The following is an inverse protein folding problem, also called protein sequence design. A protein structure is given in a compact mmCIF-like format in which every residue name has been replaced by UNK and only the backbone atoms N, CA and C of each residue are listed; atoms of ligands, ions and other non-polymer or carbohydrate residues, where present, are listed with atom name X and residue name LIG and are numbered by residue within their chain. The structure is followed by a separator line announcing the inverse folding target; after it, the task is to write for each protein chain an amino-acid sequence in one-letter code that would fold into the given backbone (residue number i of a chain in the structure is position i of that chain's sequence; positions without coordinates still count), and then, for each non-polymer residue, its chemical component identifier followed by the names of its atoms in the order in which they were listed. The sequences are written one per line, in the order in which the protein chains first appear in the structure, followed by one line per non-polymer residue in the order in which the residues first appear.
data_IF_275188196914
#
_entry.id   IF_275188196914
#
_cell.length_a   1.000
_cell.length_b   1.000
_cell.length_c   1.000
_cell.angle_alpha   90.00
_cell.angle_beta   90.00
_cell.angle_gamma   90.00
#
_symmetry.space_group_name_H-M   'P 1'
#
loop_
_entity.id
_entity.type
_entity.pdbx_description
1 polymer ?
#
# COMPACT_ATOMS: atom_id res chain seq x y z
N UNK A 1 64.71 7.33 15.22
CA UNK A 1 65.36 7.23 13.59
C UNK A 1 64.10 6.37 12.84
N UNK A 2 64.79 7.50 11.69
CA UNK A 2 63.28 7.19 10.79
C UNK A 2 63.79 5.52 9.49
N UNK A 3 63.06 4.47 9.30
CA UNK A 3 63.40 4.01 8.41
C UNK A 3 62.33 4.08 7.59
N UNK A 4 63.01 4.30 6.38
CA UNK A 4 61.95 4.38 5.11
C UNK A 4 61.94 2.59 4.54
N UNK A 5 60.80 2.36 3.73
CA UNK A 5 60.98 0.88 2.85
C UNK A 5 60.34 1.30 1.47
N UNK A 6 61.08 0.89 0.85
CA UNK A 6 60.92 1.97 -1.10
C UNK A 6 59.33 0.87 -1.25
N UNK A 7 59.07 1.70 -2.48
CA UNK A 7 57.89 1.19 -3.24
C UNK A 7 58.64 0.16 -4.09
N UNK A 8 57.36 -1.40 -4.74
CA UNK A 8 58.47 -1.94 -5.41
C UNK A 8 56.85 -1.76 -6.49
N UNK A 9 57.38 -1.35 -7.90
CA UNK A 9 56.57 -1.34 -9.15
C UNK A 9 56.13 -2.49 -9.11
N UNK A 10 55.29 -2.77 -9.54
CA UNK A 10 54.74 -4.52 -10.33
C UNK A 10 54.05 -3.51 -11.55
N UNK A 11 54.49 -3.65 -13.15
CA UNK A 11 54.08 -3.57 -14.46
C UNK A 11 53.17 -4.43 -14.99
N UNK A 12 51.81 -4.10 -15.30
CA UNK A 12 50.56 -4.82 -15.87
C UNK A 12 50.57 -5.94 -17.50
N UNK A 13 50.97 -6.66 -16.56
CA UNK A 13 50.95 -7.92 -18.32
C UNK A 13 49.31 -8.05 -18.83
N UNK A 14 49.79 -7.42 -20.09
CA UNK A 14 48.64 -7.46 -20.62
C UNK A 14 48.71 -8.96 -21.49
N UNK A 15 47.78 -9.65 -21.62
CA UNK A 15 47.57 -10.92 -22.00
C UNK A 15 46.79 -11.18 -22.53
N UNK A 16 46.35 -10.92 -24.37
CA UNK A 16 45.64 -11.41 -25.54
C UNK A 16 45.30 -12.29 -25.78
N UNK A 17 44.02 -12.79 -25.88
CA UNK A 17 43.11 -13.76 -25.77
C UNK A 17 42.69 -13.79 -27.27
N UNK A 18 43.06 -14.47 -28.35
CA UNK A 18 42.34 -14.72 -29.91
C UNK A 18 41.98 -16.16 -29.47
N UNK A 19 40.71 -15.72 -29.35
CA UNK A 19 40.22 -17.49 -29.58
C UNK A 19 38.72 -17.28 -29.75
N UNK A 20 38.76 -17.49 -31.35
CA UNK A 20 37.99 -18.37 -32.02
C UNK A 20 35.91 -18.73 -30.93
N UNK A 21 35.33 -18.31 -32.31
CA UNK A 21 33.52 -18.22 -32.29
C UNK A 21 33.36 -19.87 -31.98
N UNK A 22 32.32 -19.49 -30.95
CA UNK A 22 31.36 -20.16 -30.99
C UNK A 22 29.78 -19.47 -30.99
N UNK A 23 29.61 -19.45 -32.34
CA UNK A 23 27.75 -19.39 -32.83
C UNK A 23 27.07 -20.72 -32.13
N UNK A 24 26.40 -20.25 -31.20
CA UNK A 24 25.12 -20.87 -30.90
C UNK A 24 24.01 -20.51 -31.30
N UNK A 25 23.86 -21.35 -32.12
CA UNK A 25 22.40 -20.53 -32.90
C UNK A 25 21.58 -21.69 -32.13
N UNK A 26 20.74 -20.72 -31.37
CA UNK A 26 18.99 -20.92 -31.09
C UNK A 26 18.07 -21.68 -32.08
N UNK A 27 17.54 -22.67 -32.31
CA UNK A 27 16.93 -23.18 -32.88
C UNK A 27 15.74 -22.26 -32.61
N UNK A 28 15.06 -21.63 -33.03
CA UNK A 28 13.37 -20.82 -33.06
C UNK A 28 12.44 -21.95 -33.50
N UNK A 29 11.98 -22.76 -32.73
CA UNK A 29 11.09 -23.81 -32.80
C UNK A 29 9.42 -22.73 -33.01
N UNK A 30 9.41 -22.78 -34.56
CA UNK A 30 7.79 -22.21 -34.98
C UNK A 30 6.53 -22.88 -35.19
N UNK A 31 6.01 -22.42 -33.58
CA UNK A 31 4.76 -23.63 -33.06
C UNK A 31 3.88 -21.88 -33.09
N UNK A 32 3.43 -21.40 -34.68
CA UNK A 32 2.37 -20.43 -34.72
C UNK A 32 1.10 -21.24 -34.30
N UNK A 33 0.66 -20.40 -33.32
CA UNK A 33 -1.26 -20.63 -33.11
C UNK A 33 -1.11 -19.76 -31.99
N UNK A 34 -1.15 -18.79 -31.65
CA UNK A 34 -1.37 -17.42 -30.86
C UNK A 34 -2.31 -16.82 -31.19
N UNK A 35 -4.08 -17.27 -31.42
CA UNK A 35 -4.73 -16.07 -31.40
C UNK A 35 -4.33 -15.02 -30.48
N UNK A 36 -4.18 -14.00 -31.54
CA UNK A 36 -4.17 -12.55 -30.70
C UNK A 36 -5.82 -12.70 -30.69
N UNK A 37 -6.53 -12.54 -29.58
CA UNK A 37 -7.04 -11.92 -29.05
C UNK A 37 -7.00 -10.40 -28.78
N UNK A 38 -7.82 -9.38 -30.01
CA UNK A 38 -7.63 -8.29 -29.61
C UNK A 38 -8.65 -7.73 -28.73
N UNK A 39 -7.75 -6.38 -27.53
CA UNK A 39 -8.54 -6.21 -26.72
C UNK A 39 -9.99 -5.35 -27.16
N UNK A 40 -10.73 -6.04 -26.41
CA UNK A 40 -12.23 -5.40 -26.80
C UNK A 40 -12.33 -3.71 -26.56
N UNK A 41 -12.66 -3.17 -27.21
CA UNK A 41 -12.81 -1.85 -27.09
C UNK A 41 -13.94 -1.37 -26.22
N UNK A 42 -13.63 -0.68 -25.40
CA UNK A 42 -14.56 -0.34 -24.22
C UNK A 42 -15.15 0.61 -25.20
N UNK A 43 -16.36 0.19 -25.38
CA UNK A 43 -17.36 1.87 -25.48
C UNK A 43 -17.99 2.25 -24.36
N UNK A 44 -17.60 3.69 -24.18
CA UNK A 44 -18.26 4.41 -23.14
C UNK A 44 -20.04 4.27 -23.15
N UNK A 45 -20.41 4.02 -22.40
CA UNK A 45 -21.47 4.06 -22.23
C UNK A 45 -22.62 5.33 -22.80
N UNK A 46 -23.02 5.69 -23.48
CA UNK A 46 -24.15 7.07 -24.58
C UNK A 46 -24.40 7.40 -23.21
N UNK A 47 -24.29 8.83 -22.82
CA UNK A 47 -25.21 9.38 -21.97
C UNK A 47 -26.71 8.69 -21.85
N UNK A 48 -26.90 8.50 -20.86
CA UNK A 48 -28.38 8.53 -20.12
C UNK A 48 -29.25 9.48 -20.09
N UNK A 49 -30.29 9.37 -21.43
CA UNK A 49 -31.50 11.07 -21.51
C UNK A 49 -31.95 10.98 -20.35
N UNK A 50 -32.03 12.13 -19.75
CA UNK A 50 -32.98 12.68 -18.29
C UNK A 50 -34.25 11.80 -18.76
N UNK A 51 -34.46 11.19 -17.65
CA UNK A 51 -36.08 10.87 -17.57
C UNK A 51 -36.48 11.71 -16.81
N UNK A 52 -37.49 12.93 -17.74
CA UNK A 52 -38.10 13.95 -17.08
C UNK A 52 -39.41 13.40 -16.24
N UNK A 53 -39.21 13.66 -15.13
CA UNK A 53 -40.21 13.06 -13.92
C UNK A 53 -41.25 14.21 -14.31
N UNK A 54 -42.25 13.89 -15.19
CA UNK A 54 -43.49 14.86 -15.04
C UNK A 54 -44.15 15.22 -13.04
N UNK A 55 -43.86 15.89 -12.70
CA UNK A 55 -44.32 16.20 -11.81
C UNK A 55 -45.93 16.89 -11.83
N UNK A 56 -47.26 15.91 -11.94
CA UNK A 56 -48.52 16.23 -12.14
C UNK A 56 -49.02 17.13 -10.84
N UNK A 57 -49.03 17.93 -11.35
CA UNK A 57 -49.68 19.36 -10.35
C UNK A 57 -51.42 19.02 -10.21
N UNK A 58 -51.59 18.35 -8.99
CA UNK A 58 -53.08 18.86 -8.15
C UNK A 58 -52.56 18.02 -6.80
N UNK A 59 -52.62 18.55 -5.64
CA UNK A 59 -53.41 18.86 -3.91
C UNK A 59 -52.30 19.61 -3.27
N UNK A 60 -53.35 20.32 -2.64
CA UNK A 60 -53.41 21.48 -1.48
C UNK A 60 -51.76 21.50 -0.99
N UNK A 61 -51.13 22.98 -0.35
CA UNK A 61 -49.99 23.40 0.36
C UNK A 61 -49.91 22.68 2.03
N UNK A 62 -49.26 21.53 2.08
CA UNK A 62 -49.48 21.24 3.77
C UNK A 62 -48.01 20.57 3.63
N UNK A 63 -47.16 21.36 4.11
CA UNK A 63 -45.74 20.43 4.47
C UNK A 63 -44.79 19.77 3.91
N UNK A 64 -44.22 20.43 3.34
CA UNK A 64 -42.92 20.30 3.03
C UNK A 64 -41.67 19.25 3.43
N UNK A 65 -41.83 17.99 2.51
CA UNK A 65 -40.83 16.75 2.87
C UNK A 65 -39.80 16.37 2.03
N UNK A 66 -39.13 17.60 1.94
CA UNK A 66 -38.00 17.38 0.66
C UNK A 66 -37.51 16.67 1.79
N UNK A 67 -37.14 16.53 2.63
CA UNK A 67 -35.43 16.44 3.86
C UNK A 67 -35.47 14.49 3.75
N UNK A 68 -36.61 13.81 3.05
CA UNK A 68 -36.17 12.20 2.46
C UNK A 68 -35.48 12.03 1.59
N UNK A 69 -34.14 12.57 1.18
CA UNK A 69 -33.63 11.99 0.02
C UNK A 69 -32.12 11.80 0.28
N UNK A 70 -32.12 11.70 2.13
CA UNK A 70 -30.81 11.71 2.23
C UNK A 70 -30.66 10.14 3.16
N UNK A 71 -31.39 9.89 2.99
CA UNK A 71 -31.34 8.10 4.40
C UNK A 71 -31.14 7.33 3.23
N UNK A 72 -30.88 7.28 1.79
CA UNK A 72 -30.36 5.62 1.16
C UNK A 72 -29.01 5.63 0.85
N UNK A 73 -28.12 6.57 0.82
CA UNK A 73 -26.66 6.14 0.83
C UNK A 73 -25.80 5.66 1.75
N UNK A 74 -26.31 5.59 2.81
CA UNK A 74 -25.45 4.86 3.98
C UNK A 74 -25.53 3.11 4.03
N UNK A 75 -25.94 2.22 2.99
CA UNK A 75 -26.23 1.43 3.00
C UNK A 75 -25.22 0.64 2.11
N UNK A 76 -23.91 1.27 2.01
CA UNK A 76 -23.27 0.69 0.98
C UNK A 76 -22.02 0.90 1.78
N UNK A 77 -22.00 1.58 2.99
CA UNK A 77 -20.59 1.78 3.60
C UNK A 77 -20.72 0.22 4.41
N UNK A 78 -18.61 -0.57 4.40
CA UNK A 78 -19.08 -1.62 5.16
C UNK A 78 -18.65 -1.34 6.59
N UNK A 79 -19.04 -2.49 7.39
CA UNK A 79 -19.05 -2.53 8.95
C UNK A 79 -18.33 -1.74 9.66
N UNK A 80 -17.37 -1.31 9.35
CA UNK A 80 -16.49 -0.36 10.10
C UNK A 80 -16.39 1.13 9.60
N UNK A 81 -17.05 1.92 8.62
CA UNK A 81 -17.25 2.82 7.55
C UNK A 81 -17.79 3.94 8.12
N UNK A 82 -17.67 4.66 8.03
CA UNK A 82 -18.47 6.40 8.77
C UNK A 82 -18.02 7.27 7.80
N UNK A 83 -18.84 8.18 7.35
CA UNK A 83 -18.34 9.51 6.33
C UNK A 83 -19.05 10.26 7.85
N UNK A 84 -17.78 10.93 7.44
CA UNK A 84 -17.39 12.37 8.60
C UNK A 84 -17.00 13.63 7.56
N UNK A 85 -17.31 14.92 8.45
CA UNK A 85 -16.97 16.46 7.89
C UNK A 85 -15.29 16.21 7.16
N UNK A 86 -14.58 15.35 7.52
CA UNK A 86 -13.12 15.27 7.80
C UNK A 86 -13.08 14.59 6.19
N UNK A 87 -14.25 13.44 6.20
CA UNK A 87 -13.69 12.07 5.22
C UNK A 87 -14.38 11.04 5.31
N UNK A 88 -13.73 9.71 5.02
CA UNK A 88 -14.94 8.76 5.09
C UNK A 88 -13.80 8.03 6.36
N UNK A 89 -14.61 7.49 7.61
CA UNK A 89 -13.86 7.06 8.65
C UNK A 89 -13.87 5.43 8.83
N UNK A 90 -12.94 4.86 8.95
CA UNK A 90 -12.33 3.79 8.93
C UNK A 90 -12.40 3.22 10.55
N UNK A 91 -13.19 2.43 11.36
CA UNK A 91 -12.42 1.88 12.85
C UNK A 91 -12.22 0.73 12.93
N UNK A 92 -11.06 -0.18 12.91
CA UNK A 92 -10.35 -1.22 13.06
C UNK A 92 -9.90 -2.26 14.31
N UNK A 93 -10.04 -3.32 14.99
CA UNK A 93 -9.55 -3.64 15.77
C UNK A 93 -8.46 -4.26 15.06
N UNK A 94 -7.20 -4.13 15.66
CA UNK A 94 -6.23 -4.98 15.08
C UNK A 94 -6.04 -6.65 15.80
N UNK A 95 -5.25 -6.93 15.07
CA UNK A 95 -4.80 -8.37 15.90
C UNK A 95 -4.55 -8.44 17.47
N UNK A 96 -3.68 -7.58 17.58
CA UNK A 96 -3.41 -7.60 18.71
C UNK A 96 -4.50 -7.01 19.70
N UNK A 97 -5.83 -6.38 18.86
CA UNK A 97 -6.84 -5.79 20.01
C UNK A 97 -6.42 -3.99 19.84
N UNK A 98 -5.61 -3.70 19.75
CA UNK A 98 -5.67 -2.05 19.23
C UNK A 98 -6.44 -1.58 18.57
N UNK A 99 -7.44 -0.18 19.02
CA UNK A 99 -8.22 0.06 18.15
C UNK A 99 -7.29 1.60 16.94
N UNK A 100 -7.63 1.13 16.04
CA UNK A 100 -7.19 1.87 15.20
C UNK A 100 -8.34 3.01 14.17
N UNK A 101 -8.02 4.24 14.54
CA UNK A 101 -9.02 4.72 13.42
C UNK A 101 -8.16 5.94 12.17
N UNK A 102 -8.93 5.53 11.22
CA UNK A 102 -8.17 5.86 9.91
C UNK A 102 -9.00 6.85 9.07
N UNK A 103 -9.08 8.30 8.52
CA UNK A 103 -9.81 9.41 7.94
C UNK A 103 -9.34 9.04 6.60
N UNK A 104 -9.88 8.82 5.67
CA UNK A 104 -9.25 9.19 4.52
C UNK A 104 -9.40 11.01 3.94
N UNK A 105 -8.20 11.13 3.40
CA UNK A 105 -7.77 12.27 2.56
C UNK A 105 -7.93 12.51 1.40
N UNK A 106 -8.30 13.51 0.51
CA UNK A 106 -7.44 13.67 -0.86
C UNK A 106 -6.52 13.81 -1.03
N UNK A 107 -5.05 13.98 0.03
CA UNK A 107 -3.63 13.80 -0.28
C UNK A 107 -3.15 12.63 0.44
N UNK A 108 -3.85 11.59 1.15
CA UNK A 108 -3.38 11.13 2.49
C UNK A 108 -4.47 10.47 3.59
N UNK A 109 -4.00 10.49 4.87
CA UNK A 109 -4.69 9.69 5.87
C UNK A 109 -4.92 10.22 7.41
N UNK A 110 -5.33 10.63 7.91
CA UNK A 110 -5.28 10.89 9.36
C UNK A 110 -6.15 9.82 10.26
N UNK A 111 -4.73 9.70 11.25
CA UNK A 111 -5.05 9.17 12.46
C UNK A 111 -4.89 9.15 13.43
N UNK A 112 -6.27 9.24 13.79
CA UNK A 112 -6.93 10.47 15.27
C UNK A 112 -6.54 9.53 16.13
N UNK A 113 -6.04 8.35 16.18
CA UNK A 113 -4.87 7.39 17.71
C UNK A 113 -3.54 7.76 17.76
N UNK A 114 -3.10 8.18 16.50
CA UNK A 114 -1.44 8.81 16.10
C UNK A 114 -1.34 10.31 16.11
N UNK A 115 -2.29 10.76 16.69
CA UNK A 115 -1.86 12.59 16.65
C UNK A 115 0.15 13.03 16.81
N UNK A 116 0.33 13.56 15.87
CA UNK A 116 1.81 13.99 16.04
C UNK A 116 2.40 13.02 15.65
N UNK A 117 1.94 11.56 14.79
CA UNK A 117 3.31 10.88 14.71
C UNK A 117 2.99 10.63 13.34
N UNK A 118 4.35 10.55 12.66
CA UNK A 118 4.31 9.96 11.08
C UNK A 118 3.96 8.75 11.15
N UNK A 119 3.17 7.64 9.86
CA UNK A 119 3.19 6.85 10.11
C UNK A 119 3.42 5.50 9.11
N UNK A 120 4.12 4.83 9.22
CA UNK A 120 4.19 3.58 7.95
C UNK A 120 3.42 3.15 7.90
N UNK A 121 2.33 3.40 6.81
CA UNK A 121 1.54 2.49 6.41
C UNK A 121 1.78 1.25 5.35
N UNK A 122 1.58 0.10 5.99
CA UNK A 122 2.33 -1.30 5.16
C UNK A 122 1.29 -2.25 4.92
N UNK A 123 1.17 -2.51 3.33
CA UNK A 123 0.18 -3.30 2.77
C UNK A 123 1.20 -4.74 2.69
N UNK A 124 0.78 -6.01 3.28
CA UNK A 124 1.67 -7.38 3.46
C UNK A 124 1.29 -8.15 3.43
N UNK A 125 1.89 -9.23 3.31
CA UNK A 125 1.40 -10.99 3.30
C UNK A 125 1.66 -11.57 4.05
N UNK A 126 1.27 -12.59 4.70
CA UNK A 126 2.12 -13.21 5.60
C UNK A 126 2.70 -14.46 4.93
N UNK A 127 2.77 -14.57 3.51
CA UNK A 127 3.09 -15.99 2.93
C UNK A 127 4.15 -15.15 1.99
N UNK A 128 4.67 -13.83 1.40
CA UNK A 128 5.23 -13.09 1.24
C UNK A 128 6.87 -13.32 1.65
N UNK A 129 7.35 -13.30 0.38
CA UNK A 129 9.12 -13.34 1.23
C UNK A 129 9.92 -12.07 1.76
N UNK A 130 9.15 -11.06 0.67
CA UNK A 130 10.25 -9.78 0.73
C UNK A 130 9.37 -8.98 1.62
N UNK A 131 7.99 -9.56 2.12
CA UNK A 131 7.00 -8.79 3.25
C UNK A 131 7.55 -9.43 4.47
N UNK A 132 8.40 -10.33 4.54
CA UNK A 132 9.29 -11.31 5.89
C UNK A 132 10.35 -10.18 5.78
N UNK A 133 11.04 -10.17 4.92
CA UNK A 133 12.59 -9.76 5.02
C UNK A 133 12.48 -7.98 5.32
N UNK A 134 11.15 -7.40 5.15
CA UNK A 134 10.85 -5.77 5.37
C UNK A 134 10.75 -5.55 7.18
N UNK A 135 10.19 -7.06 7.52
CA UNK A 135 9.34 -6.44 8.77
C UNK A 135 10.73 -6.34 10.25
N UNK A 136 12.22 -6.86 9.46
CA UNK A 136 13.44 -6.08 10.71
C UNK A 136 13.42 -4.55 10.08
N UNK A 137 13.20 -3.99 8.95
CA UNK A 137 13.86 -3.09 8.54
C UNK A 137 12.56 -2.08 9.33
N UNK A 138 11.00 -1.88 9.25
CA UNK A 138 10.09 -1.10 9.41
C UNK A 138 10.23 -1.20 11.59
N UNK A 139 10.44 -2.35 12.22
CA UNK A 139 10.69 -2.59 13.85
C UNK A 139 12.04 -1.35 14.02
N UNK A 140 13.57 -1.64 12.78
CA UNK A 140 14.61 -0.46 13.31
C UNK A 140 14.01 0.77 13.03
N UNK A 141 13.50 1.28 11.76
CA UNK A 141 12.87 2.41 11.78
C UNK A 141 12.11 3.29 12.32
N UNK A 142 11.03 2.33 13.25
CA UNK A 142 9.87 2.32 14.45
C UNK A 142 11.24 2.71 15.79
N UNK A 143 12.16 2.26 15.82
CA UNK A 143 13.04 1.74 17.30
C UNK A 143 14.14 3.54 16.95
N UNK A 144 14.32 3.72 15.52
CA UNK A 144 15.22 4.73 15.49
C UNK A 144 14.63 6.29 15.68
N UNK A 145 13.36 6.06 14.94
CA UNK A 145 12.42 7.57 15.31
C UNK A 145 11.54 7.48 16.27
N UNK A 146 12.11 6.68 17.23
CA UNK A 146 11.16 6.59 18.66
C UNK A 146 10.23 7.28 19.01
N UNK A 147 9.07 7.42 19.54
CA UNK A 147 8.05 8.54 20.09
C UNK A 147 7.82 9.58 18.60
N UNK A 148 8.80 9.43 17.14
CA UNK A 148 8.20 10.38 15.74
C UNK A 148 7.10 9.71 15.42
N UNK A 149 7.67 8.29 14.88
CA UNK A 149 7.52 7.04 13.89
C UNK A 149 6.32 5.89 15.00
N UNK A 150 5.28 5.64 13.89
CA UNK A 150 4.64 4.52 14.13
C UNK A 150 4.84 3.65 12.99
N UNK A 151 4.28 2.25 13.33
CA UNK A 151 3.78 1.64 12.66
C UNK A 151 2.87 0.58 12.11
N UNK A 152 1.56 0.84 11.36
CA UNK A 152 0.51 -0.16 11.07
C UNK A 152 0.74 -0.94 9.89
N UNK A 153 0.02 -1.96 10.05
CA UNK A 153 0.05 -3.07 8.88
C UNK A 153 -0.57 -3.68 8.29
N UNK A 154 -1.72 -3.28 7.38
CA UNK A 154 -2.77 -4.37 6.74
C UNK A 154 -2.16 -5.51 5.87
N UNK A 155 -2.75 -6.49 6.50
CA UNK A 155 -2.26 -8.28 6.18
C UNK A 155 -3.41 -8.50 5.18
N UNK A 156 -3.10 -8.22 3.23
CA UNK A 156 -4.05 -8.61 2.84
C UNK A 156 -3.69 -9.52 1.34
N UNK A 157 -3.05 -10.70 2.31
CA UNK A 157 -3.67 -12.32 1.76
C UNK A 157 -4.39 -12.94 2.60
N UNK A 158 -4.66 -14.28 2.33
CA UNK A 158 -5.41 -15.42 3.21
C UNK A 158 -5.71 -14.46 4.49
N UNK A 159 -6.89 -14.79 5.06
CA UNK A 159 -7.26 -14.80 6.56
C UNK A 159 -6.33 -15.35 7.11
N UNK A 160 -5.67 -14.62 8.44
CA UNK A 160 -5.00 -15.27 9.78
C UNK A 160 -6.07 -15.79 10.35
N UNK A 161 -6.18 -16.98 10.68
CA UNK A 161 -7.26 -17.66 11.89
C UNK A 161 -6.42 -17.06 13.57
N UNK A 162 -6.62 -17.09 14.10
CA UNK A 162 -6.06 -16.34 15.43
C UNK A 162 -5.10 -16.72 15.80
N UNK A 163 -4.70 -18.62 15.94
CA UNK A 163 -3.56 -19.32 16.48
C UNK A 163 -2.54 -18.96 15.24
N UNK A 164 -3.14 -18.67 13.62
CA UNK A 164 -1.33 -18.70 13.31
C UNK A 164 -0.91 -17.21 13.13
N UNK A 165 -2.50 -16.14 13.13
CA UNK A 165 -1.56 -14.96 13.46
C UNK A 165 -0.91 -14.83 15.07
N UNK A 166 -1.07 -15.09 16.18
CA UNK A 166 -0.23 -15.02 17.19
C UNK A 166 0.74 -15.88 17.24
N UNK A 167 0.94 -17.22 16.26
CA UNK A 167 2.29 -17.46 16.14
C UNK A 167 2.95 -16.48 15.02
N UNK A 168 2.51 -15.98 14.04
CA UNK A 168 3.33 -15.29 13.14
C UNK A 168 3.64 -14.28 13.81
N UNK A 169 3.16 -13.42 14.58
CA UNK A 169 3.40 -11.78 15.70
C UNK A 169 4.71 -12.49 16.32
N UNK A 170 4.35 -13.59 16.82
CA UNK A 170 5.78 -14.06 18.18
C UNK A 170 7.00 -14.56 17.23
N UNK A 171 6.90 -15.42 16.15
CA UNK A 171 7.93 -15.48 15.49
C UNK A 171 8.73 -14.33 15.17
N UNK A 172 7.93 -13.32 14.53
CA UNK A 172 8.90 -12.70 13.75
C UNK A 172 9.02 -11.54 14.73
N UNK A 173 8.37 -11.59 15.94
CA UNK A 173 8.39 -10.51 17.46
C UNK A 173 7.80 -8.72 16.68
N UNK A 174 6.89 -8.90 16.13
CA UNK A 174 6.09 -7.84 15.38
C UNK A 174 5.90 -7.18 17.15
N UNK A 175 6.16 -5.87 16.33
CA UNK A 175 5.67 -4.72 17.64
C UNK A 175 4.58 -3.24 17.15
N UNK A 176 4.06 -4.22 16.20
CA UNK A 176 3.38 -2.71 15.76
C UNK A 176 2.00 -3.18 15.48
N UNK A 177 1.04 -2.91 15.39
CA UNK A 177 -0.57 -3.14 15.18
C UNK A 177 -0.90 -4.25 13.51
N UNK A 178 -1.50 -4.90 13.60
CA UNK A 178 -1.82 -5.73 12.35
C UNK A 178 -2.97 -5.61 12.12
N UNK A 179 -3.76 -5.43 11.08
CA UNK A 179 -5.29 -5.14 10.50
C UNK A 179 -5.42 -6.24 10.03
N UNK A 180 -6.36 -6.79 9.88
CA UNK A 180 -6.66 -7.58 9.07
C UNK A 180 -7.54 -7.23 7.97
N UNK A 181 -7.49 -7.93 6.21
CA UNK A 181 -7.48 -7.33 5.01
C UNK A 181 -8.90 -7.62 5.02
N UNK A 182 -9.42 -8.17 5.10
CA UNK A 182 -10.75 -8.32 4.79
C UNK A 182 -11.24 -7.30 5.57
N UNK A 183 -11.09 -6.77 6.93
CA UNK A 183 -11.88 -5.72 7.97
C UNK A 183 -11.04 -4.23 7.21
N UNK A 184 -10.18 -4.49 6.54
CA UNK A 184 -9.89 -3.46 5.45
C UNK A 184 -9.99 -3.15 3.88
N UNK A 185 -10.92 -4.32 3.69
CA UNK A 185 -11.27 -3.90 2.40
C UNK A 185 -11.85 -2.29 1.65
N UNK A 186 -12.40 -1.87 1.96
CA UNK A 186 -12.63 -0.10 1.63
C UNK A 186 -11.30 0.35 1.84
N UNK A 187 -10.58 0.54 2.95
CA UNK A 187 -9.23 1.14 2.85
C UNK A 187 -8.50 0.61 1.55
N UNK A 188 -8.55 -0.47 1.54
CA UNK A 188 -7.71 -1.15 0.20
C UNK A 188 -7.65 -0.75 -1.18
N UNK A 189 -9.41 -0.69 -0.76
CA UNK A 189 -9.65 0.27 -2.54
C UNK A 189 -9.26 1.50 -2.36
N UNK A 190 -9.39 2.35 -1.49
CA UNK A 190 -8.85 3.83 -1.76
C UNK A 190 -7.38 4.09 -1.68
N UNK A 191 -7.16 2.82 -1.36
CA UNK A 191 -5.04 3.33 -1.76
C UNK A 191 -5.02 2.58 -2.88
N UNK A 192 -5.68 1.69 -3.47
CA UNK A 192 -5.52 1.31 -5.13
C UNK A 192 -5.90 2.36 -5.92
N UNK A 193 -7.07 2.95 -5.58
CA UNK A 193 -7.61 4.16 -6.55
C UNK A 193 -6.78 5.11 -6.42
N UNK A 194 -6.47 5.68 -5.17
CA UNK A 194 -5.38 7.23 -5.69
C UNK A 194 -3.74 6.89 -5.05
N UNK A 195 -3.46 5.46 -4.72
CA UNK A 195 -2.04 5.58 -4.77
C UNK A 195 -1.37 4.67 -6.19
N UNK A 196 -2.44 3.88 -6.49
CA UNK A 196 -1.97 3.29 -8.26
C UNK A 196 -1.78 1.35 -7.22
N UNK A 197 -2.29 1.10 -5.99
CA UNK A 197 -1.81 -0.18 -5.62
C UNK A 197 -2.97 -1.06 -6.35
N UNK A 198 -1.41 -1.99 -6.92
CA UNK A 198 -1.52 -3.25 -7.82
C UNK A 198 -2.06 -4.98 -7.15
N UNK A 199 -1.97 -4.55 -6.30
CA UNK A 199 -1.83 -6.15 -5.29
C UNK A 199 -0.35 -6.17 -5.00
N UNK A 200 0.48 -5.66 -5.61
CA UNK A 200 1.94 -6.23 -5.58
C UNK A 200 2.22 -6.03 -4.25
N UNK A 201 3.15 -6.51 -3.47
CA UNK A 201 3.25 -6.72 -1.99
C UNK A 201 4.97 -7.08 -1.41
N UNK A 202 5.56 -6.25 -0.72
CA UNK A 202 4.76 -5.35 -0.02
C UNK A 202 4.51 -4.03 -0.67
N UNK A 203 3.66 -3.43 -0.26
CA UNK A 203 3.28 -1.55 -0.46
C UNK A 203 3.42 -1.02 0.94
N UNK A 204 4.26 -0.27 0.86
CA UNK A 204 4.47 0.91 1.90
C UNK A 204 4.63 2.68 1.66
N UNK A 205 3.43 2.96 2.53
CA UNK A 205 3.35 4.35 2.30
C UNK A 205 3.89 4.99 3.53
N UNK A 206 4.44 6.30 3.77
CA UNK A 206 4.60 7.12 4.62
C UNK A 206 3.77 8.54 4.91
N UNK A 207 3.10 8.41 5.42
CA UNK A 207 2.12 9.00 6.11
C UNK A 207 2.51 10.09 6.93
N UNK A 208 3.04 11.91 6.56
CA UNK A 208 2.73 12.83 7.71
C UNK A 208 1.83 13.69 7.49
N UNK A 209 1.52 14.38 8.68
CA UNK A 209 0.51 15.38 9.23
C UNK A 209 -0.58 15.13 7.90
N UNK A 210 -1.20 14.19 7.56
CA UNK A 210 -2.31 13.76 6.80
C UNK A 210 -1.87 13.33 5.67
N UNK A 211 -0.83 14.47 5.10
CA UNK A 211 -0.54 13.80 3.63
C UNK A 211 0.62 12.51 3.68
N UNK A 212 0.04 11.99 2.69
CA UNK A 212 1.03 10.77 1.60
C UNK A 212 2.06 11.07 1.22
N UNK A 213 3.63 11.28 1.49
CA UNK A 213 4.89 11.72 1.59
C UNK A 213 5.40 10.81 0.46
N UNK A 214 5.31 9.79 0.78
CA UNK A 214 5.97 8.41 0.85
C UNK A 214 5.30 7.21 0.07
N UNK A 215 5.75 6.54 -1.10
CA UNK A 215 5.09 5.29 -1.20
C UNK A 215 6.42 4.16 -2.14
N UNK A 216 6.46 3.74 -1.64
CA UNK A 216 6.99 2.13 -2.20
C UNK A 216 6.67 0.63 -2.49
N UNK A 217 6.15 0.84 -4.33
CA UNK A 217 5.57 -0.33 -4.54
C UNK A 217 6.88 -1.59 -4.75
N UNK A 218 6.62 -2.26 -3.86
CA UNK A 218 7.67 -3.72 -3.55
C UNK A 218 8.32 -3.47 -2.27
N UNK A 219 9.39 -3.96 -2.47
CA UNK A 219 10.85 -4.26 -1.01
C UNK A 219 11.56 -3.27 -1.33
N UNK A 220 11.45 -2.53 -0.62
CA UNK A 220 12.23 -1.15 0.07
C UNK A 220 13.13 -1.56 0.72
N UNK A 221 14.82 -0.88 0.65
CA UNK A 221 16.17 -1.47 1.82
C UNK A 221 15.79 -0.54 2.76
N UNK A 222 16.59 -0.79 3.87
CA UNK A 222 16.43 -0.01 5.12
C UNK A 222 17.55 1.52 4.82
N UNK A 223 18.28 1.52 4.29
CA UNK A 223 18.76 2.77 3.79
C UNK A 223 18.29 3.21 2.75
N UNK A 224 17.22 3.40 2.20
CA UNK A 224 16.67 4.00 1.38
C UNK A 224 15.46 4.70 2.32
N UNK A 225 14.32 3.73 2.49
CA UNK A 225 13.28 4.61 3.43
C UNK A 225 14.23 5.17 4.41
N UNK A 226 15.10 4.99 5.34
CA UNK A 226 15.81 5.71 5.79
C UNK A 226 16.27 6.81 5.78
N UNK A 227 17.31 6.91 4.38
CA UNK A 227 17.44 8.48 4.09
C UNK A 227 15.92 9.27 3.59
N UNK A 228 15.60 8.64 2.98
CA UNK A 228 14.00 9.85 2.76
C UNK A 228 13.47 9.76 3.92
N UNK A 229 13.46 9.16 5.31
CA UNK A 229 12.62 9.90 6.25
C UNK A 229 13.84 10.48 7.29
N UNK A 230 15.19 10.49 7.29
CA UNK A 230 16.13 11.65 7.57
C UNK A 230 15.68 13.07 6.96
N UNK A 231 14.84 13.23 5.81
CA UNK A 231 14.68 14.24 4.91
C UNK A 231 13.22 14.75 5.51
N UNK A 232 12.54 13.60 5.54
CA UNK A 232 10.82 14.25 5.74
C UNK A 232 10.84 14.80 7.23
N UNK A 233 11.77 14.38 8.44
CA UNK A 233 11.25 14.14 10.06
C UNK A 233 12.21 15.53 10.46
#
# INVERSE_FOLDING_TARGET
MKRFIPAKLALPVTTIFLGTGCTQQYLVSSDANYIAQQPATYQSPTSMSSVDIECSDEVSPSESNCDRAEIRADKLTGKNTQRTSSGIMHSFTSIQGHQIKVIEQPTGFLFPNYRGKTIILVIFGKECPYCIDEIPILKSLKQRYRGEVEVIAIQAQEHMAPHIAKSYINKHRINYPIIEGDDATDLQYFIQNTYGWTGILPFTMVVKDGITELTYPGAVSYNEIRADMDTLL
#
